data_IF_867120677796
#
_entry.id   IF_867120677796
#
_cell.length_a   1.000
_cell.length_b   1.000
_cell.length_c   1.000
_cell.angle_alpha   90.00
_cell.angle_beta   90.00
_cell.angle_gamma   90.00
#
_symmetry.space_group_name_H-M   'P 1'
#
loop_
_entity.id
_entity.type
_entity.pdbx_description
1 polymer ?
#
# COMPACT_ATOMS: atom_id res chain seq x y z
N UNK A 1 -71.81 -23.38 53.67
CA UNK A 1 -70.51 -23.83 53.70
C UNK A 1 -69.32 -23.26 53.04
N UNK A 2 -68.58 -22.38 52.65
CA UNK A 2 -67.88 -21.65 52.22
C UNK A 2 -66.43 -22.79 51.46
N UNK A 3 -66.51 -22.90 50.04
CA UNK A 3 -64.94 -23.01 49.59
C UNK A 3 -64.53 -22.49 48.23
N UNK A 4 -63.81 -21.89 47.87
CA UNK A 4 -63.07 -21.51 46.43
C UNK A 4 -61.68 -22.21 45.96
N UNK A 5 -61.61 -22.71 44.98
CA UNK A 5 -60.07 -22.21 44.45
C UNK A 5 -60.60 -23.45 43.18
N UNK A 6 -59.86 -22.92 41.49
CA UNK A 6 -58.89 -22.38 41.32
C UNK A 6 -57.70 -22.93 40.94
N UNK A 7 -57.61 -23.00 39.54
CA UNK A 7 -56.33 -23.19 39.31
C UNK A 7 -56.81 -23.76 37.20
N UNK A 8 -55.67 -22.62 36.37
CA UNK A 8 -54.66 -22.54 36.08
C UNK A 8 -53.91 -22.99 34.84
N UNK A 9 -54.31 -22.72 34.14
CA UNK A 9 -53.63 -22.98 32.49
C UNK A 9 -52.42 -22.03 32.90
N UNK A 10 -51.23 -22.80 32.68
CA UNK A 10 -50.01 -22.45 32.32
C UNK A 10 -49.92 -22.78 30.70
N UNK A 11 -49.95 -21.30 30.03
CA UNK A 11 -49.34 -21.32 28.65
C UNK A 11 -47.91 -21.01 28.69
N UNK A 12 -46.97 -22.08 28.82
CA UNK A 12 -45.72 -21.18 28.38
C UNK A 12 -45.47 -20.44 27.06
N UNK A 13 -45.47 -19.23 26.83
CA UNK A 13 -45.21 -18.32 25.48
C UNK A 13 -43.42 -18.21 26.00
N UNK A 14 -42.88 -18.91 24.93
CA UNK A 14 -41.03 -19.18 24.66
C UNK A 14 -41.06 -17.65 23.93
N UNK A 15 -41.09 -16.39 24.75
CA UNK A 15 -40.44 -15.09 24.14
C UNK A 15 -38.74 -15.74 23.46
N UNK A 16 -38.94 -16.01 22.09
CA UNK A 16 -37.65 -16.18 21.27
C UNK A 16 -37.19 -14.89 20.92
N UNK A 17 -35.70 -14.59 21.68
CA UNK A 17 -35.22 -13.53 21.47
C UNK A 17 -34.43 -13.89 20.37
N UNK A 18 -34.85 -13.72 19.12
CA UNK A 18 -33.79 -13.81 18.16
C UNK A 18 -33.27 -12.65 17.69
N UNK A 19 -31.20 -13.17 18.41
CA UNK A 19 -30.43 -12.37 18.14
C UNK A 19 -30.04 -12.07 16.50
N UNK A 20 -30.86 -11.36 16.25
CA UNK A 20 -30.50 -10.45 14.84
C UNK A 20 -29.39 -10.59 14.32
N UNK A 21 -28.07 -10.75 13.98
CA UNK A 21 -26.85 -10.63 13.45
C UNK A 21 -27.01 -9.83 12.23
N UNK A 22 -27.33 -8.35 12.51
CA UNK A 22 -27.03 -7.49 11.15
C UNK A 22 -25.82 -7.66 10.87
N UNK A 23 -25.23 -8.40 9.58
CA UNK A 23 -24.34 -8.23 8.80
C UNK A 23 -23.93 -6.79 8.52
N UNK A 24 -23.35 -6.60 9.21
CA UNK A 24 -22.42 -5.52 8.14
C UNK A 24 -21.92 -5.38 7.40
N UNK A 25 -22.30 -5.60 6.18
CA UNK A 25 -21.78 -5.42 4.85
C UNK A 25 -21.15 -4.09 4.83
N UNK A 26 -19.49 -4.16 4.77
CA UNK A 26 -18.70 -3.09 4.82
C UNK A 26 -18.47 -2.98 3.09
N UNK A 27 -18.71 -2.23 2.90
CA UNK A 27 -18.28 -2.01 1.46
C UNK A 27 -17.13 -2.23 0.80
N UNK A 28 -16.66 -2.66 -0.36
CA UNK A 28 -15.55 -3.08 -0.62
C UNK A 28 -14.72 -1.92 -1.00
N UNK A 29 -13.31 -1.75 -0.32
CA UNK A 29 -12.65 -0.78 -0.18
C UNK A 29 -12.57 -0.79 -1.81
N UNK A 30 -11.89 0.49 -2.10
CA UNK A 30 -11.86 0.32 -3.82
C UNK A 30 -10.60 0.09 -4.45
N UNK A 31 -10.32 -0.75 -5.11
CA UNK A 31 -9.17 -1.41 -5.18
C UNK A 31 -8.31 -1.18 -6.33
N UNK A 32 -7.29 -1.29 -6.73
CA UNK A 32 -6.26 -0.55 -7.21
C UNK A 32 -4.62 -1.51 -7.76
N UNK A 33 -5.06 -3.08 -8.32
CA UNK A 33 -4.14 -4.07 -8.10
C UNK A 33 -2.87 -3.95 -8.65
N UNK A 34 -2.74 -2.94 -9.88
CA UNK A 34 -1.52 -2.85 -10.86
C UNK A 34 -1.52 -1.30 -11.16
N UNK A 35 -0.58 -1.34 -12.15
CA UNK A 35 0.21 0.27 -12.53
C UNK A 35 -1.50 0.28 -13.96
N UNK A 36 -1.82 1.31 -13.50
CA UNK A 36 -3.28 2.54 -14.57
C UNK A 36 -4.04 1.47 -14.01
N UNK A 37 -4.59 0.76 -12.85
CA UNK A 37 -5.52 0.67 -12.00
C UNK A 37 -6.64 -0.87 -12.45
N UNK A 38 -7.40 -1.45 -12.24
CA UNK A 38 -8.15 -2.57 -12.14
C UNK A 38 -8.04 -3.30 -13.95
N UNK A 39 -8.54 -2.37 -14.86
CA UNK A 39 -8.91 -1.93 -16.04
C UNK A 39 -7.64 -1.62 -16.57
N UNK A 40 -6.44 -1.21 -16.24
CA UNK A 40 -5.04 -0.52 -17.20
C UNK A 40 -5.62 0.44 -17.62
N UNK A 41 -6.72 0.96 -17.53
CA UNK A 41 -6.83 2.54 -18.53
C UNK A 41 -6.50 3.61 -17.49
N UNK A 42 -5.89 3.51 -16.71
CA UNK A 42 -5.70 4.51 -15.73
C UNK A 42 -6.98 5.81 -15.14
N UNK A 43 -8.44 5.12 -15.22
CA UNK A 43 -9.35 6.24 -15.10
C UNK A 43 -10.05 5.46 -13.46
N UNK A 44 -10.45 6.80 -12.53
CA UNK A 44 -11.47 6.43 -11.67
C UNK A 44 -12.69 6.76 -11.85
N UNK A 45 -13.40 6.30 -11.06
CA UNK A 45 -14.92 7.03 -11.21
C UNK A 45 -15.48 8.01 -9.44
N UNK A 46 -14.03 8.43 -9.42
CA UNK A 46 -14.42 8.98 -7.91
C UNK A 46 -14.54 10.66 -8.62
N UNK A 47 -15.87 10.59 -7.59
CA UNK A 47 -16.00 12.47 -7.72
C UNK A 47 -15.78 13.15 -6.68
N UNK A 48 -16.19 14.74 -6.94
CA UNK A 48 -15.65 15.48 -5.87
C UNK A 48 -14.52 15.65 -5.13
N UNK A 49 -13.21 14.90 -6.24
CA UNK A 49 -11.61 15.44 -5.47
C UNK A 49 -11.65 16.47 -5.28
N UNK A 50 -10.69 16.75 -4.27
CA UNK A 50 -10.25 18.36 -4.14
C UNK A 50 -9.37 19.00 -5.20
N UNK A 51 -9.43 20.05 -5.43
CA UNK A 51 -8.49 21.10 -6.58
C UNK A 51 -7.74 21.71 -6.41
N UNK A 52 -7.85 22.15 -4.86
CA UNK A 52 -6.78 22.79 -4.28
C UNK A 52 -5.92 21.87 -3.34
N UNK A 53 -3.82 22.33 -3.47
CA UNK A 53 -3.60 21.43 -2.39
C UNK A 53 -2.37 22.12 -2.01
N UNK A 54 -1.93 21.79 -1.32
CA UNK A 54 -0.51 22.12 -0.07
C UNK A 54 0.39 21.02 0.39
N UNK A 55 1.28 21.72 1.28
CA UNK A 55 1.94 20.63 1.93
C UNK A 55 0.79 20.30 3.67
N UNK A 56 0.11 21.40 3.44
CA UNK A 56 -0.91 20.37 4.80
C UNK A 56 -2.27 20.89 4.29
N UNK A 57 -2.87 21.11 3.10
CA UNK A 57 -4.24 21.32 2.67
C UNK A 57 -4.27 20.09 1.99
N UNK A 58 -5.64 19.61 2.37
CA UNK A 58 -6.38 18.71 1.46
C UNK A 58 -5.24 17.35 1.93
N UNK A 59 -4.43 17.11 2.39
CA UNK A 59 -3.72 15.78 2.48
C UNK A 59 -4.06 15.15 3.96
N UNK A 60 -4.32 13.61 3.56
CA UNK A 60 -5.10 13.06 4.28
C UNK A 60 -3.88 12.47 5.37
N UNK A 61 -2.41 12.43 4.88
CA UNK A 61 -1.22 11.93 5.90
C UNK A 61 -0.06 12.08 4.97
N UNK A 62 0.86 12.01 5.79
CA UNK A 62 1.85 12.12 4.42
C UNK A 62 3.23 10.55 5.46
N UNK A 63 3.69 10.25 5.20
CA UNK A 63 4.52 9.09 5.40
C UNK A 63 5.89 9.12 4.63
N UNK A 64 7.38 9.42 5.52
CA UNK A 64 8.43 9.12 4.75
C UNK A 64 8.97 7.30 4.40
N UNK A 65 8.68 7.01 2.95
CA UNK A 65 9.31 5.58 2.89
C UNK A 65 10.63 5.58 2.59
N UNK A 66 11.19 4.56 3.10
CA UNK A 66 13.00 4.45 3.10
C UNK A 66 13.04 4.35 1.49
N UNK A 67 14.62 4.62 1.21
CA UNK A 67 15.19 4.63 -0.08
C UNK A 67 14.70 5.51 -1.24
N UNK A 68 14.51 4.89 -2.74
CA UNK A 68 14.33 5.54 -3.64
C UNK A 68 13.36 4.83 -4.18
N UNK A 69 12.40 5.64 -4.97
CA UNK A 69 11.55 4.88 -5.98
C UNK A 69 10.72 5.83 -7.09
N UNK A 70 10.50 4.69 -8.09
CA UNK A 70 9.77 5.70 -9.17
C UNK A 70 8.30 5.08 -9.46
N UNK A 71 8.41 3.84 -8.48
CA UNK A 71 6.57 3.11 -8.74
C UNK A 71 5.78 3.81 -8.70
N UNK A 72 4.30 2.83 -9.25
CA UNK A 72 3.10 3.67 -8.84
C UNK A 72 2.75 2.74 -7.65
N UNK A 73 1.91 3.74 -6.57
CA UNK A 73 1.08 3.01 -5.20
C UNK A 73 0.16 2.03 -6.21
N UNK A 74 -0.20 0.60 -5.64
CA UNK A 74 -1.33 -0.17 -5.90
C UNK A 74 -1.66 -0.58 -4.52
N UNK A 75 -3.22 -0.81 -4.49
CA UNK A 75 -3.80 -1.41 -3.51
C UNK A 75 -4.64 -1.98 -3.38
N UNK A 76 -4.64 -2.84 -2.16
CA UNK A 76 -4.96 -3.83 -1.71
C UNK A 76 -5.94 -3.47 -0.33
N UNK A 77 -7.47 -3.39 -0.93
CA UNK A 77 -8.03 -2.88 0.25
C UNK A 77 -7.98 -1.54 1.33
N UNK A 78 -7.19 -2.25 1.96
CA UNK A 78 -6.77 -0.70 3.31
C UNK A 78 -5.05 -1.00 3.43
N UNK A 79 -4.32 -1.66 2.23
CA UNK A 79 -3.13 -1.78 2.37
C UNK A 79 -2.90 -1.17 1.00
N UNK A 80 -1.47 -0.22 0.84
CA UNK A 80 -1.39 0.37 -0.02
C UNK A 80 0.31 -0.27 -0.44
N UNK A 81 0.58 -0.44 -1.70
CA UNK A 81 2.12 -1.01 -1.66
C UNK A 81 2.61 -0.64 -2.85
N UNK A 82 3.82 -0.33 -2.46
CA UNK A 82 5.08 0.23 -3.42
C UNK A 82 6.58 -0.31 -3.67
N UNK A 83 7.06 -0.49 -3.89
CA UNK A 83 8.71 -1.40 -4.41
C UNK A 83 9.38 0.31 -4.33
N UNK A 84 10.55 -0.06 -3.46
CA UNK A 84 11.70 1.30 -3.12
C UNK A 84 12.80 0.53 -3.20
N UNK A 85 14.43 1.10 -3.46
CA UNK A 85 15.30 0.55 -3.89
C UNK A 85 15.87 1.46 -2.41
N UNK A 86 16.60 0.96 -1.28
CA UNK A 86 17.23 1.39 -0.42
C UNK A 86 18.93 1.15 -0.68
N UNK A 87 19.48 2.17 -1.20
CA UNK A 87 20.63 2.54 -1.49
C UNK A 87 21.92 2.30 -0.68
N UNK A 88 23.29 1.97 -0.67
CA UNK A 88 24.57 1.82 0.27
C UNK A 88 25.39 3.11 -0.13
N UNK A 89 25.54 3.97 0.48
CA UNK A 89 26.69 5.07 0.07
C UNK A 89 27.72 4.24 -0.80
N UNK A 90 28.66 4.53 -1.79
CA UNK A 90 29.66 4.43 -2.56
C UNK A 90 31.22 5.15 -2.41
N UNK A 91 32.25 4.41 -2.57
CA UNK A 91 33.10 5.75 -2.55
C UNK A 91 33.51 6.28 -3.73
N UNK A 92 34.14 6.99 -4.04
CA UNK A 92 34.73 7.73 -5.01
C UNK A 92 35.81 7.03 -6.16
N UNK A 93 35.97 6.65 -5.76
CA UNK A 93 37.35 5.64 -6.36
C UNK A 93 36.66 4.42 -7.36
N UNK A 94 35.87 3.26 -6.41
CA UNK A 94 34.48 2.57 -7.00
C UNK A 94 33.60 3.18 -7.75
N UNK A 95 33.03 4.10 -7.99
CA UNK A 95 32.30 4.85 -8.78
C UNK A 95 33.10 4.97 -10.19
N UNK A 96 34.41 5.53 -9.81
CA UNK A 96 35.31 6.01 -11.16
C UNK A 96 35.45 4.69 -11.51
N UNK A 97 35.92 3.65 -10.96
CA UNK A 97 36.32 1.67 -11.12
C UNK A 97 34.90 1.53 -12.17
N UNK A 98 33.59 1.60 -11.65
CA UNK A 98 32.54 1.13 -12.35
C UNK A 98 32.26 1.70 -13.20
N UNK A 99 32.07 3.08 -13.52
CA UNK A 99 32.26 3.99 -14.74
C UNK A 99 33.01 4.12 -15.85
N UNK A 100 34.60 3.24 -15.82
CA UNK A 100 35.52 3.70 -16.26
C UNK A 100 35.68 3.36 -17.87
N UNK A 101 34.45 2.57 -18.10
CA UNK A 101 34.44 2.11 -19.54
C UNK A 101 33.23 2.73 -20.21
N UNK A 102 32.46 3.40 -19.19
CA UNK A 102 31.17 4.40 -20.16
C UNK A 102 32.14 5.91 -20.61
N UNK A 103 31.53 5.77 -22.00
CA UNK A 103 31.87 6.65 -23.16
C UNK A 103 31.12 7.66 -23.47
N UNK A 104 29.82 7.62 -22.60
CA UNK A 104 28.28 8.09 -22.89
C UNK A 104 28.67 9.83 -21.98
N UNK A 105 28.01 10.40 -22.06
CA UNK A 105 28.16 12.10 -21.52
C UNK A 105 26.34 12.37 -20.51
N UNK A 106 25.33 11.39 -20.80
CA UNK A 106 24.87 11.22 -19.94
C UNK A 106 25.01 11.28 -18.34
N UNK A 107 24.31 11.76 -17.22
CA UNK A 107 24.20 11.97 -16.10
C UNK A 107 24.13 10.76 -15.05
N UNK A 108 25.18 10.02 -14.76
CA UNK A 108 25.04 8.56 -14.02
C UNK A 108 24.92 8.85 -12.69
N UNK A 109 24.21 7.69 -11.93
CA UNK A 109 24.12 7.36 -10.85
C UNK A 109 24.62 6.04 -10.28
N UNK A 110 25.81 5.86 -9.62
CA UNK A 110 26.61 5.02 -8.56
C UNK A 110 26.23 4.61 -7.64
N UNK A 111 25.34 3.86 -7.64
CA UNK A 111 25.09 3.31 -5.90
C UNK A 111 25.86 2.16 -5.61
N UNK A 112 26.21 2.04 -4.32
CA UNK A 112 26.90 0.94 -3.58
C UNK A 112 25.42 -0.06 -3.63
N UNK A 113 25.71 -1.47 -2.42
CA UNK A 113 24.66 -2.38 -2.52
C UNK A 113 23.45 -2.04 -2.35
N UNK A 114 22.29 -2.12 -2.90
CA UNK A 114 20.99 -2.31 -3.36
C UNK A 114 19.99 -3.13 -2.39
N UNK A 115 18.96 -2.61 -1.41
CA UNK A 115 18.21 -3.49 -1.29
C UNK A 115 16.88 -3.38 -1.94
N UNK A 116 16.06 -3.88 -2.88
CA UNK A 116 14.99 -3.84 -3.56
C UNK A 116 13.97 -4.26 -2.36
N UNK A 117 12.85 -3.78 -1.86
CA UNK A 117 11.64 -4.03 -1.41
C UNK A 117 10.64 -3.32 -1.32
N UNK A 118 9.30 -4.11 -0.80
CA UNK A 118 7.88 -4.34 -1.37
C UNK A 118 8.00 -3.25 0.54
N UNK A 119 7.34 -2.52 0.19
CA UNK A 119 6.73 -1.67 1.47
C UNK A 119 5.25 -1.37 1.37
N UNK A 120 4.81 -1.91 2.69
CA UNK A 120 2.97 -1.45 2.71
C UNK A 120 2.72 -0.40 3.86
N UNK A 121 1.79 1.01 3.25
CA UNK A 121 1.42 1.92 3.96
C UNK A 121 -0.01 1.26 3.75
N UNK A 122 -0.49 1.55 5.93
CA UNK A 122 -1.76 1.41 6.03
C UNK A 122 -2.88 2.64 5.19
N UNK A 123 -3.51 2.29 4.33
CA UNK A 123 -4.37 3.45 3.75
C UNK A 123 -4.73 4.40 4.80
N UNK A 124 -5.46 4.17 5.85
CA UNK A 124 -6.44 4.98 6.54
C UNK A 124 -5.77 5.83 7.68
N UNK A 125 -4.25 5.48 8.19
CA UNK A 125 -3.35 5.83 8.81
C UNK A 125 -2.31 6.42 8.46
N UNK A 126 -1.74 6.42 7.19
CA UNK A 126 -0.01 6.18 6.76
C UNK A 126 0.67 5.98 7.47
N UNK A 127 0.39 4.63 8.34
CA UNK A 127 1.51 4.11 8.84
C UNK A 127 2.10 2.98 8.12
N UNK A 128 3.39 2.83 8.17
CA UNK A 128 3.99 1.87 7.81
C UNK A 128 3.77 0.32 8.34
N UNK A 129 3.26 -0.51 7.63
CA UNK A 129 2.61 -1.99 7.92
C UNK A 129 3.85 -2.64 7.73
N UNK A 130 4.66 -3.28 6.92
CA UNK A 130 5.53 -3.83 6.19
C UNK A 130 6.63 -3.23 5.29
N UNK A 131 7.24 -3.48 5.43
CA UNK A 131 8.92 -3.40 5.04
C UNK A 131 9.46 -4.55 4.68
N UNK A 132 9.48 -5.21 3.23
CA UNK A 132 9.65 -6.68 3.27
C UNK A 132 10.97 -6.02 1.91
N UNK A 133 11.97 -7.17 2.55
CA UNK A 133 13.47 -7.29 1.44
C UNK A 133 12.97 -8.03 0.31
N UNK A 134 12.98 -7.74 -1.08
CA UNK A 134 12.50 -8.86 -1.77
C UNK A 134 14.26 -9.31 -2.41
N UNK A 135 15.02 -8.87 -2.90
CA UNK A 135 16.08 -8.68 -3.06
C UNK A 135 17.49 -7.91 -2.62
N UNK A 136 18.45 -8.50 -2.69
CA UNK A 136 19.73 -7.85 -2.64
C UNK A 136 20.86 -7.95 -3.71
N UNK A 137 21.48 -6.81 -4.42
CA UNK A 137 22.90 -6.43 -5.40
C UNK A 137 23.67 -5.81 -4.53
N UNK A 138 24.76 -6.53 -4.69
CA UNK A 138 25.88 -6.02 -3.99
C UNK A 138 26.41 -4.84 -5.22
N UNK A 139 26.29 -4.87 -6.17
CA UNK A 139 27.06 -4.11 -7.61
C UNK A 139 26.29 -3.79 -8.14
N UNK A 140 25.03 -3.43 -8.54
CA UNK A 140 24.10 -2.94 -9.06
C UNK A 140 24.45 -1.82 -9.85
N UNK A 141 23.79 -1.80 -11.32
CA UNK A 141 24.50 -1.06 -12.70
C UNK A 141 24.22 0.48 -12.11
N UNK A 142 24.61 1.09 -12.51
CA UNK A 142 24.24 2.38 -12.96
C UNK A 142 22.83 2.86 -13.44
N UNK A 143 22.47 4.13 -12.88
CA UNK A 143 21.31 4.17 -13.57
C UNK A 143 21.51 5.87 -14.12
N UNK A 144 20.45 6.10 -15.09
CA UNK A 144 20.38 7.85 -15.46
C UNK A 144 20.08 8.79 -13.36
N UNK A 145 20.59 9.67 -13.67
CA UNK A 145 20.41 10.17 -12.64
C UNK A 145 18.84 10.68 -12.51
N UNK A 146 18.14 10.05 -13.39
CA UNK A 146 16.66 10.96 -13.53
C UNK A 146 15.65 9.26 -13.11
N UNK A 147 16.27 8.32 -13.01
CA UNK A 147 15.44 7.56 -12.65
C UNK A 147 16.21 6.53 -11.17
N UNK A 148 15.33 5.40 -10.81
CA UNK A 148 15.54 4.34 -9.69
C UNK A 148 15.67 3.17 -10.10
N UNK A 149 15.82 2.22 -9.56
CA UNK A 149 16.17 0.73 -9.58
C UNK A 149 14.95 0.71 -9.42
N UNK A 150 14.11 0.97 -8.43
CA UNK A 150 12.32 0.97 -8.02
C UNK A 150 11.64 0.96 -8.81
N UNK A 151 11.62 1.52 -10.14
CA UNK A 151 11.15 2.27 -11.37
C UNK A 151 9.46 0.99 -11.61
N UNK A 152 10.18 -0.51 -11.59
CA UNK A 152 8.89 -1.31 -11.53
C UNK A 152 7.27 -0.97 -10.68
N UNK A 153 5.89 -1.04 -11.29
CA UNK A 153 5.32 -1.23 -10.20
C UNK A 153 4.91 -2.54 -10.04
N UNK A 154 4.36 -2.70 -8.61
CA UNK A 154 3.97 -4.14 -8.37
C UNK A 154 2.63 -4.89 -8.81
N UNK A 155 2.42 -5.87 -9.14
CA UNK A 155 1.25 -6.04 -9.24
C UNK A 155 0.53 -7.02 -8.28
N UNK A 156 -0.14 -7.05 -7.58
CA UNK A 156 -1.37 -7.82 -6.60
C UNK A 156 -2.07 -8.52 -7.38
N UNK A 157 -1.14 -9.95 -7.33
CA UNK A 157 -1.92 -11.21 -7.87
C UNK A 157 -3.21 -11.61 -7.10
N UNK A 158 -4.00 -11.99 -7.50
CA UNK A 158 -5.63 -12.34 -6.67
C UNK A 158 -6.28 -10.95 -6.15
N UNK A 159 -6.45 -9.51 -6.60
CA UNK A 159 -7.43 -8.83 -5.75
C UNK A 159 -7.93 -8.98 -4.88
#
# INVERSE_FOLDING_TARGET
MKTWRGTGAFVFGLIGVGLWLSGVSRAASPEWPQFRGPDGQGHSDAKNLPTTWSDSENVAWKTSIPGRGWSSPVIAGDQIWLTTGVESPISEEEKARRTASNTGNQPLTVSGPLSMRAVCVDRNTGALRHDIELMKEAEPDWTHSLNTFASPTPVLADG
#
